data_IF_802965642116
#
_entry.id   IF_802965642116
#
_cell.length_a   1.000
_cell.length_b   1.000
_cell.length_c   1.000
_cell.angle_alpha   90.00
_cell.angle_beta   90.00
_cell.angle_gamma   90.00
#
_symmetry.space_group_name_H-M   'P 1'
#
loop_
_entity.id
_entity.type
_entity.pdbx_description
1 polymer ?
#
# COMPACT_ATOMS: atom_id res chain seq x y z
N UNK A 1 -20.29 -15.65 1.07
CA UNK A 1 -18.49 -15.15 1.35
C UNK A 1 -17.99 -16.23 0.83
N UNK A 2 -16.82 -15.37 -0.09
CA UNK A 2 -15.81 -15.57 -0.92
C UNK A 2 -14.68 -15.45 -0.23
N UNK A 3 -13.79 -16.41 -0.03
CA UNK A 3 -12.90 -16.65 0.46
C UNK A 3 -12.60 -17.56 1.44
N UNK A 4 -11.23 -17.54 1.61
CA UNK A 4 -10.42 -19.10 2.72
C UNK A 4 -9.49 -18.53 3.68
N UNK A 5 -9.40 -19.55 4.36
CA UNK A 5 -8.19 -19.03 5.87
C UNK A 5 -6.85 -19.37 5.11
N UNK A 6 -6.86 -19.96 4.09
CA UNK A 6 -5.17 -20.29 3.59
C UNK A 6 -4.61 -18.88 2.43
N UNK A 7 -3.74 -18.13 3.44
CA UNK A 7 -3.41 -17.18 2.87
C UNK A 7 -1.79 -17.01 2.45
N UNK A 8 -1.40 -18.33 2.88
CA UNK A 8 -0.18 -18.49 2.22
C UNK A 8 -0.13 -18.84 0.53
N UNK A 9 -0.52 -19.69 -0.24
CA UNK A 9 -0.75 -19.56 -1.39
C UNK A 9 0.43 -20.21 -1.48
N UNK A 10 0.66 -20.04 -3.11
CA UNK A 10 2.01 -20.55 -3.68
C UNK A 10 2.81 -19.70 -3.98
N UNK A 11 2.80 -18.29 -3.69
CA UNK A 11 3.90 -17.21 -4.10
C UNK A 11 3.32 -16.35 -2.47
N UNK A 12 4.04 -16.50 -1.62
CA UNK A 12 3.74 -14.98 -0.33
C UNK A 12 5.11 -14.23 -0.79
N UNK A 13 5.74 -14.51 -1.31
CA UNK A 13 7.22 -13.60 -1.05
C UNK A 13 7.16 -11.76 -1.16
N UNK A 14 6.08 -11.36 -2.18
CA UNK A 14 6.01 -10.06 -2.39
C UNK A 14 4.91 -9.47 -0.98
N UNK A 15 3.87 -10.20 -0.28
CA UNK A 15 3.47 -9.80 0.52
C UNK A 15 4.01 -10.37 1.93
N UNK A 16 4.86 -11.16 1.86
CA UNK A 16 5.80 -11.26 3.55
C UNK A 16 6.98 -9.99 3.43
N UNK A 17 7.83 -9.88 1.97
CA UNK A 17 8.43 -8.19 2.02
C UNK A 17 7.88 -7.05 2.99
N UNK A 18 6.70 -7.03 1.98
CA UNK A 18 5.84 -5.79 2.91
C UNK A 18 5.36 -6.00 3.61
N UNK A 19 4.97 -7.16 4.28
CA UNK A 19 4.69 -6.84 5.60
C UNK A 19 5.83 -6.61 6.80
N UNK A 20 7.50 -7.55 6.51
CA UNK A 20 8.34 -6.74 7.06
C UNK A 20 8.96 -5.75 7.15
N UNK A 21 8.73 -4.28 5.93
CA UNK A 21 9.04 -3.52 5.99
C UNK A 21 7.83 -2.90 7.21
N UNK A 22 6.58 -3.02 7.04
CA UNK A 22 6.15 -2.36 7.88
C UNK A 22 6.19 -2.72 9.61
N UNK A 23 5.85 -3.97 9.56
CA UNK A 23 6.10 -4.52 11.59
C UNK A 23 7.41 -5.81 11.62
N UNK A 24 8.25 -5.97 10.59
CA UNK A 24 9.38 -6.26 11.24
C UNK A 24 9.83 -6.40 12.50
N UNK A 25 9.74 -7.35 13.47
CA UNK A 25 10.19 -7.57 15.02
C UNK A 25 11.50 -6.97 15.13
N UNK A 26 11.27 -5.76 16.04
CA UNK A 26 12.69 -4.76 16.09
C UNK A 26 13.61 -5.57 17.58
N UNK A 27 12.58 -6.66 18.41
CA UNK A 27 13.24 -6.91 19.10
C UNK A 27 14.21 -8.28 18.88
N UNK A 28 13.83 -8.95 18.40
CA UNK A 28 14.10 -10.67 18.47
C UNK A 28 15.70 -10.64 18.16
N UNK A 29 16.24 -9.47 17.58
CA UNK A 29 17.93 -9.11 17.70
C UNK A 29 18.04 -9.96 15.98
N UNK A 30 17.25 -10.25 15.21
CA UNK A 30 17.68 -10.79 13.73
C UNK A 30 16.92 -10.09 12.43
N UNK A 31 17.42 -10.50 11.00
CA UNK A 31 17.27 -9.50 9.97
C UNK A 31 16.63 -8.23 10.18
N UNK A 32 15.56 -7.60 9.90
CA UNK A 32 15.23 -6.12 9.45
C UNK A 32 14.27 -5.98 10.82
N UNK A 33 14.33 -4.77 10.85
CA UNK A 33 13.53 -3.56 12.01
C UNK A 33 12.47 -2.65 10.99
N UNK A 34 11.11 -3.52 11.02
CA UNK A 34 9.76 -2.76 10.94
C UNK A 34 9.94 -1.14 11.03
N UNK A 35 9.23 -0.09 10.47
CA UNK A 35 8.77 1.00 10.86
C UNK A 35 7.84 1.35 11.92
N UNK A 36 6.93 0.37 12.13
CA UNK A 36 6.03 -0.09 13.66
C UNK A 36 5.73 -1.22 13.68
N UNK A 37 6.93 -1.66 15.06
CA UNK A 37 6.91 -3.02 15.18
C UNK A 37 5.44 -3.43 16.35
N UNK A 38 4.77 -2.27 16.72
CA UNK A 38 4.15 -2.78 17.81
C UNK A 38 2.59 -2.65 17.03
N UNK A 39 2.28 -2.99 15.85
CA UNK A 39 1.14 -3.11 15.23
C UNK A 39 0.88 -4.18 14.71
N UNK A 40 -0.41 -4.53 14.84
CA UNK A 40 -0.54 -6.32 14.02
C UNK A 40 -0.95 -6.04 12.70
N UNK A 41 -0.37 -6.74 12.18
CA UNK A 41 -0.32 -7.17 10.51
C UNK A 41 -2.10 -8.19 9.96
N UNK A 42 -2.84 -7.59 9.63
CA UNK A 42 -3.84 -8.53 8.94
C UNK A 42 -3.66 -8.54 7.36
N UNK A 43 -3.63 -10.05 7.25
CA UNK A 43 -2.98 -10.59 5.97
C UNK A 43 -4.37 -10.54 5.27
N UNK A 44 -4.38 -10.36 4.35
CA UNK A 44 -5.37 -10.20 2.79
C UNK A 44 -4.90 -10.63 1.83
N UNK A 45 -4.98 -11.84 0.79
CA UNK A 45 -4.82 -12.49 -0.23
C UNK A 45 -5.09 -12.08 -1.26
N UNK A 46 -5.47 -10.32 -1.78
CA UNK A 46 -6.49 -10.48 -2.98
C UNK A 46 -5.79 -10.58 -4.38
N UNK A 47 -4.33 -10.37 -4.68
CA UNK A 47 -4.46 -10.39 -6.23
C UNK A 47 -3.35 -12.28 -6.25
N UNK A 48 -4.12 -12.68 -7.24
CA UNK A 48 -3.66 -14.07 -7.92
C UNK A 48 -2.77 -14.04 -8.78
N UNK A 49 -2.12 -15.23 -9.06
CA UNK A 49 -0.91 -15.11 -10.26
C UNK A 49 -1.39 -14.36 -10.96
N UNK A 50 -1.28 -13.16 -12.08
CA UNK A 50 -1.95 -12.05 -13.10
C UNK A 50 -2.88 -10.97 -12.53
N UNK A 51 -3.64 -10.47 -13.37
CA UNK A 51 -4.04 -8.95 -12.98
C UNK A 51 -4.88 -8.89 -11.28
N UNK A 52 -4.69 -8.33 -10.95
CA UNK A 52 -5.84 -7.99 -9.65
C UNK A 52 -7.11 -7.80 -10.38
N UNK A 53 -8.32 -8.67 -9.33
CA UNK A 53 -9.63 -8.13 -10.30
C UNK A 53 -10.58 -7.55 -8.86
N UNK A 54 -11.13 -6.59 -9.67
CA UNK A 54 -12.08 -5.17 -9.08
C UNK A 54 -12.65 -6.07 -8.00
N UNK A 55 -13.19 -7.08 -8.25
CA UNK A 55 -14.14 -7.59 -7.42
C UNK A 55 -13.45 -7.93 -5.94
N UNK A 56 -12.37 -9.01 -5.96
CA UNK A 56 -11.48 -9.44 -5.11
C UNK A 56 -10.80 -8.04 -3.95
N UNK A 57 -10.35 -6.72 -4.52
CA UNK A 57 -10.18 -6.07 -4.59
C UNK A 57 -11.30 -5.32 -3.73
N UNK A 58 -12.62 -4.83 -4.13
CA UNK A 58 -13.63 -4.78 -3.10
C UNK A 58 -13.84 -5.56 -1.80
N UNK A 59 -13.56 -6.75 -2.52
CA UNK A 59 -14.26 -7.21 -1.05
C UNK A 59 -12.94 -7.41 0.40
N UNK A 60 -11.76 -7.52 -0.43
CA UNK A 60 -10.55 -6.99 0.59
C UNK A 60 -10.85 -6.34 1.15
N UNK A 61 -10.60 -4.83 0.40
CA UNK A 61 -11.43 -3.54 1.16
C UNK A 61 -12.00 -3.52 2.78
N UNK A 62 -13.56 -4.39 1.92
CA UNK A 62 -14.65 -4.51 2.99
C UNK A 62 -14.48 -5.42 4.39
N UNK A 63 -13.39 -6.53 4.00
CA UNK A 63 -13.37 -6.82 5.09
C UNK A 63 -11.91 -6.71 5.81
N UNK A 64 -11.14 -6.15 5.12
CA UNK A 64 -10.24 -4.71 6.16
C UNK A 64 -11.01 -4.40 7.46
N UNK A 65 -11.52 -3.37 6.51
CA UNK A 65 -12.33 -2.25 6.79
C UNK A 65 -13.50 -3.17 8.21
N UNK A 66 -14.31 -4.15 7.81
CA UNK A 66 -15.01 -4.76 8.50
C UNK A 66 -14.33 -5.61 9.86
N UNK A 67 -12.91 -5.85 9.94
CA UNK A 67 -12.20 -6.68 11.21
C UNK A 67 -11.54 -5.91 11.52
N UNK A 68 -11.75 -4.32 11.33
CA UNK A 68 -10.84 -3.31 12.79
C UNK A 68 -9.72 -2.57 11.72
N UNK A 69 -9.24 -2.56 10.26
CA UNK A 69 -8.00 -2.37 10.28
C UNK A 69 -8.19 -1.12 10.03
N UNK A 70 -6.99 -0.47 10.82
CA UNK A 70 -7.14 1.24 10.70
C UNK A 70 -6.69 1.81 9.56
N UNK A 71 -5.60 1.41 8.71
CA UNK A 71 -4.67 1.48 7.68
C UNK A 71 -4.39 0.39 6.90
N UNK A 72 -4.82 0.27 5.14
CA UNK A 72 -4.66 -0.43 3.98
C UNK A 72 -3.80 -0.27 3.33
N UNK A 73 -2.37 -0.88 2.93
CA UNK A 73 -1.63 -1.00 2.03
C UNK A 73 -1.91 -2.07 1.01
N UNK A 74 -2.13 -0.82 -0.05
CA UNK A 74 -2.30 -1.70 -1.63
C UNK A 74 -0.75 -1.86 -1.82
N UNK A 75 -0.13 -2.79 -2.10
CA UNK A 75 1.44 -2.63 -2.68
C UNK A 75 1.08 -3.60 -4.08
N UNK A 76 0.24 -2.96 -5.21
CA UNK A 76 -0.28 -3.43 -6.44
C UNK A 76 -1.20 -1.97 -7.21
N UNK A 77 -1.04 -2.79 -8.36
CA UNK A 77 -2.13 -1.59 -9.29
C UNK A 77 -2.14 -2.41 -10.86
N UNK A 78 -3.26 -1.27 -11.43
CA UNK A 78 -3.18 -1.91 -13.00
C UNK A 78 -3.83 -0.55 -13.59
N UNK A 79 -3.44 -0.64 -15.29
CA UNK A 79 -4.04 0.46 -15.59
C UNK A 79 -5.41 -0.37 -15.96
N UNK A 80 -6.02 -0.75 -15.74
CA UNK A 80 -7.84 -0.86 -16.59
C UNK A 80 -8.40 -1.57 -15.56
N UNK A 81 -9.27 -1.07 -14.78
CA UNK A 81 -10.58 -1.30 -13.84
C UNK A 81 -11.87 -1.39 -14.53
N UNK A 82 -11.83 -2.56 -15.37
CA UNK A 82 -13.74 -2.50 -15.33
C UNK A 82 -14.83 -2.09 -14.92
N UNK A 83 -14.66 -3.12 -13.92
CA UNK A 83 -15.28 -2.35 -12.80
C UNK A 83 -14.78 -1.44 -11.37
N UNK A 84 -14.55 -0.36 -12.15
CA UNK A 84 -14.03 0.42 -11.19
C UNK A 84 -15.29 0.79 -9.87
N UNK A 85 -16.26 0.80 -10.40
CA UNK A 85 -17.29 1.46 -9.46
C UNK A 85 -17.55 0.61 -8.05
N UNK A 86 -17.68 -0.81 -8.59
CA UNK A 86 -17.29 -1.34 -7.22
C UNK A 86 -16.36 -0.96 -6.33
N UNK A 87 -15.35 -1.01 -7.10
CA UNK A 87 -13.84 -0.55 -5.82
C UNK A 87 -14.18 1.25 -5.37
N UNK A 88 -14.98 2.09 -6.17
CA UNK A 88 -14.84 2.90 -5.34
C UNK A 88 -15.71 3.30 -4.48
N UNK A 89 -16.89 2.33 -4.48
CA UNK A 89 -17.57 1.78 -3.52
C UNK A 89 -16.90 1.67 -2.25
N UNK A 90 -16.34 0.84 -2.18
CA UNK A 90 -15.38 0.05 -1.13
C UNK A 90 -14.24 0.85 -0.79
N UNK A 91 -13.70 1.79 -1.76
CA UNK A 91 -12.82 2.81 -1.24
C UNK A 91 -13.44 4.16 -0.45
N UNK A 92 -14.98 4.55 -0.97
CA UNK A 92 -15.87 5.29 -0.28
C UNK A 92 -16.34 4.84 1.17
N UNK A 93 -16.31 3.42 1.65
CA UNK A 93 -16.52 2.79 2.42
C UNK A 93 -15.81 2.88 3.58
N UNK A 94 -14.48 2.51 3.12
CA UNK A 94 -13.62 2.46 3.86
C UNK A 94 -13.15 3.94 4.48
N UNK A 95 -13.25 5.27 3.60
CA UNK A 95 -12.76 6.69 4.25
C UNK A 95 -14.23 7.13 5.16
N UNK A 96 -15.16 6.69 4.98
CA UNK A 96 -16.64 6.96 5.95
C UNK A 96 -16.01 6.16 7.40
N UNK A 97 -15.54 5.10 7.17
CA UNK A 97 -15.43 4.21 8.32
C UNK A 97 -13.86 5.04 8.83
N UNK A 98 -13.06 5.65 8.53
CA UNK A 98 -11.96 6.51 8.85
C UNK A 98 -11.09 5.78 8.75
N UNK A 99 -10.45 4.56 7.34
CA UNK A 99 -9.55 3.91 7.34
C UNK A 99 -8.72 4.45 6.10
N UNK A 100 -7.37 4.81 6.79
CA UNK A 100 -6.67 5.25 5.50
C UNK A 100 -5.92 3.70 4.84
N UNK A 101 -6.11 4.53 3.38
CA UNK A 101 -5.93 3.85 2.58
C UNK A 101 -4.07 4.15 1.83
N UNK A 102 -3.05 3.77 1.82
CA UNK A 102 -1.97 3.43 1.09
C UNK A 102 -1.90 2.66 -0.11
N UNK A 103 -1.00 3.03 -1.30
CA UNK A 103 -1.07 2.78 -2.37
C UNK A 103 0.10 2.83 -3.34
N UNK A 104 0.26 1.75 -4.36
CA UNK A 104 1.52 1.96 -5.01
C UNK A 104 1.54 2.67 -6.05
N UNK A 105 2.12 3.74 -6.48
CA UNK A 105 2.09 5.05 -7.72
C UNK A 105 2.19 3.89 -9.18
N UNK A 106 2.92 2.72 -8.89
CA UNK A 106 2.97 1.97 -10.10
C UNK A 106 4.77 2.04 -10.89
N UNK A 107 5.07 0.86 -11.75
CA UNK A 107 6.39 0.99 -11.76
C UNK A 107 6.69 1.31 -13.21
N UNK A 108 6.22 2.20 -13.92
CA UNK A 108 6.07 1.96 -15.67
C UNK A 108 7.11 3.47 -15.95
N UNK A 109 7.28 4.23 -14.95
CA UNK A 109 7.62 5.80 -15.34
C UNK A 109 7.30 6.34 -15.79
N UNK A 110 5.99 6.47 -15.65
CA UNK A 110 4.64 7.00 -16.04
C UNK A 110 4.34 8.57 -15.34
N UNK A 111 3.98 9.49 -16.17
CA UNK A 111 3.02 10.50 -15.60
C UNK A 111 1.54 10.43 -15.12
N UNK A 112 0.78 9.84 -13.60
CA UNK A 112 -0.20 9.30 -13.83
C UNK A 112 -1.13 11.02 -13.36
N UNK A 113 -0.46 11.51 -14.04
CA UNK A 113 -1.68 13.19 -14.05
C UNK A 113 -1.99 13.02 -15.83
N UNK A 114 -1.55 11.90 -16.17
CA UNK A 114 -1.95 11.76 -17.55
C UNK A 114 -2.28 9.81 -18.10
N UNK A 115 -2.21 9.23 -17.30
CA UNK A 115 -2.43 7.72 -16.68
C UNK A 115 -2.75 7.41 -15.80
N UNK A 116 -3.36 5.94 -16.10
CA UNK A 116 -4.34 5.68 -14.89
C UNK A 116 -3.29 4.48 -14.03
N UNK A 117 -3.44 4.52 -13.02
CA UNK A 117 -3.40 3.41 -11.92
C UNK A 117 -4.72 3.11 -11.07
N UNK A 118 -4.75 1.76 -11.46
CA UNK A 118 -6.17 1.51 -10.65
C UNK A 118 -5.68 0.50 -9.70
N UNK A 119 -6.29 0.66 -8.03
CA UNK A 119 -7.30 1.32 -7.50
C UNK A 119 -6.93 2.68 -7.43
N UNK A 120 -7.74 4.11 -7.91
CA UNK A 120 -7.67 5.33 -7.41
C UNK A 120 -7.95 5.76 -6.67
N UNK A 121 -7.80 7.05 -5.55
CA UNK A 121 -8.95 7.86 -4.86
C UNK A 121 -10.07 8.34 -6.03
N UNK A 122 -10.08 8.23 -6.85
CA UNK A 122 -11.18 9.83 -7.97
C UNK A 122 -12.19 7.96 -7.89
N UNK A 123 -13.47 9.04 -7.46
CA UNK A 123 -14.49 8.02 -7.94
C UNK A 123 -14.88 8.13 -9.33
N UNK A 124 -15.87 7.26 -10.06
CA UNK A 124 -16.48 7.22 -10.73
C UNK A 124 -17.75 8.52 -10.36
N UNK A 125 -17.91 9.95 -11.31
CA UNK A 125 -18.45 10.43 -11.09
C UNK A 125 -18.30 11.97 -10.44
N UNK A 126 -16.45 11.85 -9.90
CA UNK A 126 -15.90 13.33 -9.75
C UNK A 126 -15.86 13.84 -8.61
N UNK A 127 -15.51 13.08 -7.52
CA UNK A 127 -15.32 13.15 -6.25
C UNK A 127 -13.90 12.40 -5.92
N UNK A 128 -13.25 12.58 -5.09
CA UNK A 128 -11.88 11.63 -4.11
C UNK A 128 -12.15 11.29 -3.28
N UNK A 129 -11.21 10.07 -2.88
CA UNK A 129 -11.24 9.96 -1.32
C UNK A 129 -10.34 10.92 -0.66
N UNK A 130 -10.75 11.03 0.71
CA UNK A 130 -9.81 12.21 1.30
C UNK A 130 -8.56 11.47 2.33
N UNK A 131 -8.94 10.16 2.67
CA UNK A 131 -7.96 8.78 3.22
C UNK A 131 -7.63 8.05 2.22
N UNK A 132 -6.12 8.87 1.45
CA UNK A 132 -5.39 7.82 0.51
C UNK A 132 -4.75 8.63 0.19
N UNK A 133 -3.09 7.81 0.31
CA UNK A 133 -2.10 8.36 -0.13
C UNK A 133 -1.71 7.31 -1.43
N UNK A 134 -1.00 7.87 -2.26
CA UNK A 134 -0.13 7.46 -3.55
C UNK A 134 1.03 7.71 -2.83
N UNK A 135 1.50 6.76 -3.53
CA UNK A 135 2.95 6.81 -2.97
C UNK A 135 4.13 6.41 -4.17
N UNK A 136 4.68 7.04 -4.44
CA UNK A 136 5.78 6.83 -5.17
C UNK A 136 7.21 6.34 -4.84
N UNK A 137 8.03 5.62 -5.36
CA UNK A 137 9.63 5.56 -5.18
C UNK A 137 10.69 6.35 -5.05
N UNK A 138 11.38 6.56 -4.10
CA UNK A 138 12.56 7.37 -4.15
C UNK A 138 14.20 6.35 -4.56
N UNK A 139 15.00 6.94 -4.65
CA UNK A 139 16.12 6.10 -4.87
C UNK A 139 16.87 6.76 -3.47
N UNK A 140 18.31 6.34 -3.29
CA UNK A 140 19.39 7.30 -2.50
C UNK A 140 19.81 8.15 -3.41
N UNK A 141 19.35 8.74 -4.50
CA UNK A 141 19.84 10.01 -4.84
C UNK A 141 21.36 9.79 -5.95
N UNK A 142 22.02 8.70 -5.43
CA UNK A 142 23.24 8.95 -5.82
C UNK A 142 23.42 8.65 -7.65
N UNK A 143 22.73 7.48 -7.93
CA UNK A 143 22.62 7.07 -9.41
C UNK A 143 21.84 7.72 -10.58
N UNK A 144 20.56 8.46 -9.94
CA UNK A 144 19.45 8.31 -10.66
C UNK A 144 18.33 9.97 -10.40
N UNK A 145 19.02 10.29 -9.78
CA UNK A 145 18.20 11.39 -8.92
C UNK A 145 17.75 10.50 -7.95
N UNK A 146 16.86 11.56 -7.36
CA UNK A 146 15.81 11.72 -5.95
C UNK A 146 14.84 10.40 -6.23
N UNK A 147 13.40 10.66 -7.32
CA UNK A 147 12.67 9.93 -7.81
C UNK A 147 13.76 8.89 -8.54
N UNK A 148 13.13 7.16 -8.59
CA UNK A 148 13.38 5.97 -9.25
C UNK A 148 13.36 6.50 -10.49
N UNK A 149 13.98 6.03 -11.27
CA UNK A 149 13.27 5.70 -12.40
C UNK A 149 12.51 4.96 -13.10
N UNK A 150 12.77 4.05 -12.58
CA UNK A 150 10.97 2.93 -12.74
C UNK A 150 9.37 3.82 -12.07
N UNK A 151 9.57 4.61 -11.32
CA UNK A 151 8.69 5.12 -10.24
C UNK A 151 7.60 6.13 -11.28
N UNK A 152 6.65 5.47 -10.93
CA UNK A 152 5.39 6.67 -11.53
C UNK A 152 5.75 7.52 -10.81
N UNK A 153 4.64 9.07 -11.39
CA UNK A 153 4.69 10.41 -10.74
C UNK A 153 3.80 10.81 -11.47
N UNK A 154 3.48 12.06 -10.87
CA UNK A 154 2.40 13.37 -10.90
C UNK A 154 2.35 14.09 -10.15
N UNK A 155 2.40 15.73 -10.28
CA UNK A 155 2.07 16.58 -10.01
C UNK A 155 0.74 16.44 -8.43
N UNK A 156 -0.25 15.92 -9.50
CA UNK A 156 -1.73 16.17 -8.45
C UNK A 156 -1.79 14.80 -8.07
N UNK A 157 -1.21 13.70 -8.60
CA UNK A 157 -1.95 12.22 -8.53
C UNK A 157 -0.81 11.30 -7.15
N UNK A 158 0.17 11.65 -7.35
CA UNK A 158 1.29 11.31 -6.39
C UNK A 158 1.61 12.18 -4.95
N UNK A 159 1.26 11.34 -4.06
CA UNK A 159 1.12 11.90 -2.69
C UNK A 159 2.56 12.35 -2.18
N UNK A 160 3.41 11.03 -2.24
CA UNK A 160 4.40 11.19 -1.18
C UNK A 160 5.58 10.41 -1.71
N UNK A 161 7.07 10.62 -1.74
CA UNK A 161 8.23 9.55 -2.58
C UNK A 161 8.62 8.62 -0.83
N UNK A 162 8.56 7.49 -0.78
CA UNK A 162 9.31 6.81 0.06
C UNK A 162 10.45 5.71 -0.51
N UNK A 163 11.09 5.03 0.14
CA UNK A 163 12.31 4.47 0.01
C UNK A 163 11.90 3.83 -0.96
N UNK A 164 12.06 2.73 -2.32
CA UNK A 164 11.35 1.95 -3.06
C UNK A 164 12.23 1.24 -3.64
N UNK A 165 14.14 1.74 -3.44
CA UNK A 165 15.17 0.88 -4.51
C UNK A 165 15.66 -0.03 -3.74
N UNK A 166 16.00 -1.02 -4.12
CA UNK A 166 17.28 -1.81 -2.86
C UNK A 166 16.98 -2.25 -1.81
N UNK A 167 15.35 -2.42 -1.41
CA UNK A 167 15.21 -2.63 -0.05
C UNK A 167 15.26 -3.66 0.49
N UNK A 168 15.92 -4.02 2.11
CA UNK A 168 15.69 -5.18 2.50
C UNK A 168 14.61 -5.77 3.22
N UNK A 169 14.04 -7.09 3.08
CA UNK A 169 13.28 -6.78 3.73
C UNK A 169 13.20 -8.45 3.94
N UNK A 170 11.64 -8.97 4.34
CA UNK A 170 11.47 -10.64 5.02
C UNK A 170 11.06 -11.53 3.53
N UNK A 171 11.90 -12.52 3.33
CA UNK A 171 11.00 -13.30 2.36
C UNK A 171 10.49 -15.20 2.87
N UNK A 172 9.49 -15.77 2.47
CA UNK A 172 9.62 -17.15 3.23
C UNK A 172 11.08 -17.49 2.65
N UNK A 173 11.70 -18.02 4.31
CA UNK A 173 12.65 -18.67 4.70
C UNK A 173 14.23 -17.82 4.73
N UNK A 174 13.69 -16.36 4.22
CA UNK A 174 14.60 -15.73 4.72
C UNK A 174 14.57 -14.26 4.13
N UNK A 175 15.87 -13.87 3.52
CA UNK A 175 15.88 -12.23 3.29
C UNK A 175 15.88 -12.14 1.87
N UNK A 176 15.58 -10.56 1.24
CA UNK A 176 15.80 -10.29 -0.03
C UNK A 176 15.89 -8.39 -0.19
N UNK A 177 16.62 -8.15 -1.25
CA UNK A 177 16.14 -7.05 -1.66
C UNK A 177 15.42 -7.05 -2.81
N UNK A 178 14.22 -5.83 -2.64
CA UNK A 178 13.31 -5.55 -4.03
C UNK A 178 13.47 -4.11 -4.22
N UNK A 179 12.91 -4.08 -5.60
CA UNK A 179 12.88 -2.30 -5.49
C UNK A 179 11.62 -2.41 -6.27
N UNK A 180 10.65 -1.06 -6.00
CA UNK A 180 9.44 -0.73 -7.05
C UNK A 180 8.66 -0.19 -5.44
N UNK A 181 7.41 0.96 -6.22
CA UNK A 181 6.71 1.71 -5.09
C UNK A 181 6.28 0.70 -4.21
N UNK A 182 5.81 -0.97 -4.50
CA UNK A 182 5.04 -1.75 -3.57
C UNK A 182 5.87 -2.06 -2.32
N UNK A 183 7.46 -1.35 -2.37
CA UNK A 183 8.05 -0.68 -1.25
C UNK A 183 8.32 0.37 -0.28
N UNK A 184 7.69 1.06 -1.70
CA UNK A 184 7.78 2.73 -0.89
C UNK A 184 6.14 2.46 0.05
N UNK A 185 5.31 1.73 -0.87
CA UNK A 185 4.02 2.45 0.48
C UNK A 185 3.94 1.74 1.19
N UNK A 186 4.67 0.70 2.14
CA UNK A 186 4.20 -0.03 3.13
C UNK A 186 5.25 0.73 3.89
N UNK A 187 6.38 1.52 3.23
CA UNK A 187 7.21 2.55 4.20
C UNK A 187 6.35 3.75 4.69
N UNK A 188 5.51 4.53 3.83
CA UNK A 188 4.60 5.33 4.21
C UNK A 188 3.17 4.56 5.30
N UNK A 189 2.96 2.93 4.56
CA UNK A 189 1.61 2.55 5.97
C UNK A 189 2.33 2.34 7.24
N UNK A 190 3.79 2.20 7.13
CA UNK A 190 4.31 1.65 8.10
C UNK A 190 4.08 3.35 9.52
N UNK A 191 4.85 4.25 8.73
CA UNK A 191 4.62 5.49 9.46
C UNK A 191 3.58 6.08 9.70
N UNK A 192 2.58 6.17 9.15
CA UNK A 192 1.10 6.05 9.33
C UNK A 192 0.52 5.37 10.71
N UNK A 193 1.03 3.96 10.62
CA UNK A 193 0.44 3.23 11.73
C UNK A 193 1.30 3.40 12.92
N UNK A 194 2.42 3.56 12.99
CA UNK A 194 3.25 4.23 14.38
C UNK A 194 2.87 5.54 14.58
N UNK A 195 2.19 6.74 13.54
CA UNK A 195 1.96 8.01 14.18
C UNK A 195 0.80 7.55 14.69
N UNK A 196 -0.76 6.56 14.39
CA UNK A 196 -1.53 6.49 15.13
C UNK A 196 -1.34 5.71 16.16
N UNK A 197 -0.08 4.81 16.56
CA UNK A 197 -0.30 4.34 17.99
C UNK A 197 0.58 5.15 18.80
N UNK A 198 1.73 6.07 18.36
CA UNK A 198 1.71 7.07 19.32
C UNK A 198 0.75 8.09 19.33
N UNK A 199 0.32 9.21 18.95
CA UNK A 199 -0.98 9.64 19.14
C UNK A 199 -2.30 9.59 18.10
N UNK A 200 -2.96 8.47 19.31
CA UNK A 200 -4.03 8.36 19.41
C UNK A 200 -5.62 8.95 19.04
N UNK A 201 -5.21 10.25 19.57
CA UNK A 201 -5.97 11.33 19.45
C UNK A 201 -5.95 12.30 18.10
N UNK A 202 -5.09 11.36 17.13
CA UNK A 202 -5.15 11.97 15.80
C UNK A 202 -6.04 11.44 15.18
N UNK A 203 -7.20 12.38 14.05
CA UNK A 203 -7.87 11.68 13.10
C UNK A 203 -7.12 11.13 11.65
N UNK A 204 -7.46 10.17 11.32
CA UNK A 204 -6.97 9.83 10.01
C UNK A 204 -6.83 10.61 8.89
N UNK A 205 -7.58 12.08 8.71
CA UNK A 205 -6.81 13.01 7.96
C UNK A 205 -5.96 13.54 8.35
N UNK A 206 -5.58 13.94 9.80
CA UNK A 206 -4.88 14.68 10.67
C UNK A 206 -3.59 13.70 10.20
N UNK A 207 -3.33 12.41 10.18
CA UNK A 207 -2.40 11.42 9.67
C UNK A 207 -1.78 11.32 8.67
N UNK A 208 -2.83 11.80 7.76
CA UNK A 208 -2.60 11.99 6.45
C UNK A 208 -2.17 13.47 5.81
N UNK A 209 -2.28 13.88 6.43
CA UNK A 209 -1.67 15.50 6.52
C UNK A 209 -0.54 15.81 6.95
N UNK A 210 0.03 14.78 7.79
CA UNK A 210 1.48 14.78 8.56
C UNK A 210 2.82 14.77 7.56
#
# INVERSE_FOLDING_TARGET
LYGCADVKGPDAEHGTHVAGIIAGDRKNGIGIRGIADNVKIMVIRAVPDGDERDKDIANAIYYAVDNGASVINMSFGKSLSPDKAIVDEAVRYAGKKGVLIVHAAGNDGEDTDLSSNFPSPDYVGGRSSKLWLEVGASSDGKSSGLVADFSNYGKNTVDVFAPGVNIFSTIPGGYKQNSGTSMASPTVAGVAALLMSYFPGLSPEEVRDI
#
